data_IF_850859867022
#
_entry.id   IF_850859867022
#
_cell.length_a   1.000
_cell.length_b   1.000
_cell.length_c   1.000
_cell.angle_alpha   90.00
_cell.angle_beta   90.00
_cell.angle_gamma   90.00
#
_symmetry.space_group_name_H-M   'P 1'
#
loop_
_entity.id
_entity.type
_entity.pdbx_description
1 polymer ?
#
# COMPACT_ATOMS: atom_id res chain seq x y z
N UNK A 1 4.93 -14.48 -6.50
CA UNK A 1 5.87 -13.95 -5.45
C UNK A 1 6.42 -12.77 -6.26
N UNK A 2 5.99 -11.59 -5.12
CA UNK A 2 6.33 -10.06 -5.46
C UNK A 2 8.08 -9.90 -6.09
N UNK A 3 7.84 -9.47 -7.24
CA UNK A 3 9.15 -9.77 -8.47
C UNK A 3 10.16 -8.48 -8.36
N UNK A 4 9.50 -7.42 -8.07
CA UNK A 4 9.74 -6.36 -8.36
C UNK A 4 10.21 -5.07 -7.43
N UNK A 5 11.21 -4.68 -7.42
CA UNK A 5 11.64 -3.84 -6.13
C UNK A 5 11.33 -2.82 -6.59
N UNK A 6 10.65 -1.50 -5.80
CA UNK A 6 9.74 -0.42 -6.19
C UNK A 6 10.83 0.68 -5.28
N UNK A 7 11.50 0.14 -3.97
CA UNK A 7 12.21 1.07 -3.09
C UNK A 7 12.73 0.43 -1.85
N UNK A 8 13.77 0.47 -0.97
CA UNK A 8 14.24 0.04 0.24
C UNK A 8 14.18 1.69 0.66
N UNK A 9 14.29 0.91 1.79
CA UNK A 9 14.47 2.56 3.23
C UNK A 9 15.26 1.50 4.36
N UNK A 10 15.45 2.63 5.22
CA UNK A 10 15.77 1.70 6.61
C UNK A 10 14.72 1.81 7.72
N UNK A 11 14.38 0.81 8.48
CA UNK A 11 13.39 0.56 9.04
C UNK A 11 13.48 2.21 10.44
N UNK A 12 14.41 2.78 10.50
CA UNK A 12 14.48 3.67 11.23
C UNK A 12 13.70 4.99 10.58
N UNK A 13 13.36 5.09 9.31
CA UNK A 13 12.47 5.95 8.51
C UNK A 13 11.23 6.05 8.83
N UNK A 14 10.74 4.78 9.16
CA UNK A 14 9.60 4.57 8.85
C UNK A 14 8.31 4.80 9.69
N UNK A 15 7.34 6.53 9.74
CA UNK A 15 6.55 5.82 10.83
C UNK A 15 5.90 5.09 11.44
N UNK A 16 5.89 4.90 12.89
CA UNK A 16 5.04 4.51 13.79
C UNK A 16 3.15 4.57 13.94
N UNK A 17 2.99 3.69 13.16
CA UNK A 17 1.04 4.00 12.90
C UNK A 17 0.50 3.59 14.18
N UNK A 18 0.04 4.35 14.63
CA UNK A 18 -1.27 3.77 15.78
C UNK A 18 -1.23 3.72 17.23
N UNK A 19 -2.07 3.70 18.28
CA UNK A 19 -1.90 3.94 19.74
C UNK A 19 -0.96 2.90 20.49
N UNK A 20 -0.51 1.74 19.52
CA UNK A 20 0.43 1.15 20.22
C UNK A 20 1.98 1.34 19.88
N UNK A 21 2.34 2.08 19.01
CA UNK A 21 3.63 2.61 17.99
C UNK A 21 3.93 1.37 17.33
N UNK A 22 2.88 0.41 16.71
CA UNK A 22 3.93 -0.33 15.78
C UNK A 22 4.29 0.26 14.61
N UNK A 23 4.95 -0.16 13.75
CA UNK A 23 5.50 0.50 12.82
C UNK A 23 4.87 0.28 11.60
N UNK A 24 4.36 1.02 10.81
CA UNK A 24 3.55 0.56 9.21
C UNK A 24 3.47 -0.69 8.50
N UNK A 25 5.25 -1.02 8.74
CA UNK A 25 5.19 -2.44 7.95
C UNK A 25 5.20 -3.75 8.78
N UNK A 26 4.87 -3.74 9.85
CA UNK A 26 4.27 -4.70 10.50
C UNK A 26 2.52 -4.74 10.47
N UNK A 27 1.71 -3.87 10.29
CA UNK A 27 0.82 -4.69 10.30
C UNK A 27 0.25 -4.20 8.68
N UNK A 28 0.91 -3.59 7.50
CA UNK A 28 0.61 -3.51 6.59
C UNK A 28 0.18 -5.04 5.86
N UNK A 29 0.20 -5.98 6.28
CA UNK A 29 -0.19 -7.59 5.37
C UNK A 29 -1.87 -7.38 5.92
N UNK A 30 -2.18 -7.06 7.28
CA UNK A 30 -3.60 -6.82 7.81
C UNK A 30 -4.04 -6.36 7.42
N UNK A 31 -3.50 -4.70 7.04
CA UNK A 31 -4.49 -3.61 6.44
C UNK A 31 -4.65 -3.66 4.65
N UNK A 32 -3.81 -4.31 4.06
CA UNK A 32 -3.40 -4.67 2.41
C UNK A 32 -5.10 -5.57 2.44
N UNK A 33 -4.29 -7.15 3.40
CA UNK A 33 -6.16 -7.75 3.10
C UNK A 33 -7.09 -7.66 3.82
N UNK A 34 -7.34 -6.53 4.84
CA UNK A 34 -8.58 -5.49 4.88
C UNK A 34 -9.07 -5.19 3.81
N UNK A 35 -8.35 -4.26 3.19
CA UNK A 35 -8.69 -3.37 2.04
C UNK A 35 -8.89 -4.49 0.85
N UNK A 36 -8.41 -5.56 0.79
CA UNK A 36 -8.43 -6.70 -0.62
C UNK A 36 -9.72 -7.12 -0.59
N UNK A 37 -10.51 -7.51 1.01
CA UNK A 37 -11.70 -8.77 1.25
C UNK A 37 -13.15 -6.86 1.35
N UNK A 38 -12.56 -6.15 1.82
CA UNK A 38 -13.40 -4.76 2.23
C UNK A 38 -13.87 -3.87 1.31
N UNK A 39 -12.81 -3.89 0.44
CA UNK A 39 -13.00 -2.68 -0.72
C UNK A 39 -12.59 -3.48 -2.24
N UNK A 40 -11.86 -3.98 -2.38
CA UNK A 40 -11.34 -4.89 -3.32
C UNK A 40 -9.94 -5.19 -3.82
N UNK A 41 -9.70 -6.02 -4.73
CA UNK A 41 -7.84 -6.12 -4.81
C UNK A 41 -7.04 -4.98 -5.34
N UNK A 42 -8.02 -4.29 -6.38
CA UNK A 42 -7.00 -2.84 -6.47
C UNK A 42 -6.87 -2.08 -5.64
N UNK A 43 -7.42 -1.99 -4.63
CA UNK A 43 -7.35 -0.90 -3.44
C UNK A 43 -6.21 -1.48 -2.80
N UNK A 44 -5.86 -3.08 -2.47
CA UNK A 44 -5.07 -3.46 -1.74
C UNK A 44 -3.35 -3.42 -2.90
N UNK A 45 -4.09 -3.47 -4.38
CA UNK A 45 -2.73 -3.15 -4.98
C UNK A 45 -2.07 -2.16 -5.24
N UNK A 46 -2.86 -0.78 -4.77
CA UNK A 46 -2.33 0.70 -4.79
C UNK A 46 -1.05 0.49 -3.26
N UNK A 47 -0.93 -0.43 -2.38
CA UNK A 47 -0.16 -0.54 -1.71
C UNK A 47 1.21 -1.15 -2.09
N UNK A 48 2.28 -0.98 -2.38
CA UNK A 48 3.66 -1.97 -1.72
C UNK A 48 3.57 -2.71 -1.09
N UNK A 49 4.18 -4.14 -1.06
CA UNK A 49 4.35 -5.28 0.14
C UNK A 49 5.90 -4.88 0.51
N UNK A 50 5.71 -4.48 1.90
CA UNK A 50 7.26 -4.43 2.57
C UNK A 50 7.62 -6.05 3.05
N UNK A 51 8.72 -5.81 2.63
CA UNK A 51 9.43 -7.12 3.07
C UNK A 51 10.57 -6.85 4.05
N UNK A 52 10.94 -6.92 5.46
CA UNK A 52 12.70 -7.30 5.78
C UNK A 52 13.50 -7.87 4.81
N UNK A 53 14.81 -7.10 4.64
CA UNK A 53 15.67 -7.87 4.10
C UNK A 53 16.05 -8.66 5.30
N UNK A 54 17.23 -9.48 4.85
CA UNK A 54 17.49 -11.25 5.64
C UNK A 54 18.66 -10.25 7.33
N UNK A 55 18.80 -8.77 7.20
CA UNK A 55 19.46 -8.18 8.36
C UNK A 55 18.47 -7.31 8.99
N UNK A 56 17.37 -7.60 8.98
CA UNK A 56 16.60 -6.90 9.48
C UNK A 56 16.17 -5.29 9.63
N UNK A 57 17.44 -4.45 9.00
CA UNK A 57 17.25 -2.99 9.26
C UNK A 57 16.79 -2.26 8.20
N UNK A 58 16.38 -3.43 6.79
CA UNK A 58 16.09 -2.55 5.58
C UNK A 58 14.46 -2.88 5.53
N UNK A 59 13.42 -2.32 4.76
CA UNK A 59 12.14 -2.46 4.09
C UNK A 59 11.97 -2.77 2.93
N UNK A 60 12.27 -3.73 2.10
CA UNK A 60 12.48 -3.37 0.70
C UNK A 60 10.65 -3.26 0.41
N UNK A 61 9.90 -2.48 -0.44
CA UNK A 61 8.76 -2.37 -0.89
C UNK A 61 8.82 -3.14 -2.28
N UNK A 62 7.74 -3.76 -2.57
CA UNK A 62 7.63 -5.13 -3.81
C UNK A 62 6.03 -4.48 -4.54
N UNK A 63 6.25 -4.25 -5.84
CA UNK A 63 5.25 -4.60 -6.61
C UNK A 63 4.32 -5.94 -6.48
N UNK A 64 2.78 -5.73 -5.86
CA UNK A 64 1.88 -6.50 -5.48
C UNK A 64 0.97 -7.18 -6.25
N UNK A 65 1.40 -7.13 -7.97
CA UNK A 65 0.58 -7.81 -8.73
C UNK A 65 1.39 -7.88 -9.54
N UNK A 66 1.24 -9.43 -10.48
CA UNK A 66 1.76 -10.03 -11.69
C UNK A 66 1.49 -8.30 -12.66
N UNK A 67 3.34 -9.02 -13.49
CA UNK A 67 3.21 -7.96 -14.97
C UNK A 67 2.12 -8.25 -15.94
N UNK A 68 1.77 -7.18 -16.49
CA UNK A 68 0.26 -7.45 -17.64
C UNK A 68 1.30 -7.98 -19.06
N UNK A 69 2.32 -7.65 -19.27
CA UNK A 69 3.32 -7.72 -19.94
C UNK A 69 3.80 -9.25 -20.32
N UNK A 70 4.26 -9.94 -21.82
CA UNK A 70 4.20 -11.27 -21.92
C UNK A 70 5.66 -11.31 -21.77
N UNK A 71 6.76 -10.33 -21.17
CA UNK A 71 8.15 -10.92 -20.97
C UNK A 71 8.32 -11.24 -19.32
N UNK A 72 6.99 -10.38 -19.01
CA UNK A 72 7.04 -10.42 -17.32
C UNK A 72 7.55 -8.97 -16.69
N UNK A 73 8.26 -7.94 -17.22
CA UNK A 73 8.21 -6.94 -16.97
C UNK A 73 7.64 -5.80 -16.84
N UNK A 74 7.84 -5.07 -15.77
CA UNK A 74 6.83 -3.90 -15.22
C UNK A 74 6.91 -2.26 -16.16
N UNK A 75 6.40 -1.45 -17.07
CA UNK A 75 6.80 -0.58 -17.01
C UNK A 75 6.48 0.64 -15.32
N UNK A 76 7.72 0.86 -15.12
CA UNK A 76 7.79 1.90 -13.54
C UNK A 76 7.79 3.19 -14.09
N UNK A 77 6.60 4.30 -13.70
CA UNK A 77 6.91 5.40 -14.45
C UNK A 77 7.20 6.18 -12.93
N UNK A 78 8.45 6.59 -12.46
CA UNK A 78 8.77 7.67 -11.21
C UNK A 78 8.28 8.64 -11.13
N UNK A 79 7.55 9.62 -10.27
CA UNK A 79 6.61 10.54 -9.93
C UNK A 79 7.05 11.58 -10.89
N UNK A 80 8.47 11.64 -10.33
CA UNK A 80 9.24 12.79 -11.13
C UNK A 80 9.82 12.84 -12.34
N UNK A 81 9.29 12.04 -13.31
CA UNK A 81 9.67 11.43 -15.03
C UNK A 81 8.33 11.49 -15.53
N UNK A 82 6.83 11.57 -14.79
CA UNK A 82 5.52 10.53 -14.56
C UNK A 82 5.07 12.49 -15.88
N UNK A 83 4.45 12.34 -16.85
CA UNK A 83 3.88 13.41 -17.41
C UNK A 83 2.65 13.75 -16.40
N UNK A 84 2.06 14.91 -16.94
CA UNK A 84 1.17 15.85 -16.57
C UNK A 84 -0.09 15.35 -16.44
N UNK A 85 -0.33 14.49 -17.65
CA UNK A 85 -1.60 13.95 -18.04
C UNK A 85 -1.60 12.37 -16.67
N UNK A 86 -0.47 11.77 -16.81
CA UNK A 86 -0.27 10.48 -15.71
C UNK A 86 0.11 10.55 -14.36
N UNK A 87 0.31 11.75 -13.91
CA UNK A 87 0.25 12.63 -12.87
C UNK A 87 -0.95 12.80 -11.84
N UNK A 88 -2.08 13.32 -13.02
CA UNK A 88 -3.56 13.49 -12.53
C UNK A 88 -4.17 12.55 -12.72
N UNK A 89 -4.09 11.66 -13.37
CA UNK A 89 -4.30 10.52 -13.36
C UNK A 89 -4.37 9.24 -12.37
N UNK A 90 -3.41 9.26 -11.89
CA UNK A 90 -2.94 9.01 -10.71
C UNK A 90 -3.46 9.45 -9.55
N UNK A 91 -3.56 10.74 -9.66
CA UNK A 91 -4.00 11.58 -7.97
C UNK A 91 -5.58 11.69 -7.98
N UNK A 92 -6.05 11.60 -9.67
CA UNK A 92 -8.04 10.84 -9.68
C UNK A 92 -7.57 9.58 -8.96
N UNK A 93 -7.16 8.83 -8.96
CA UNK A 93 -6.80 7.18 -8.31
C UNK A 93 -7.04 7.11 -6.63
N UNK A 94 -5.64 8.09 -6.67
CA UNK A 94 -5.29 8.51 -5.00
C UNK A 94 -6.11 8.87 -4.32
N UNK A 95 -7.38 10.27 -4.81
CA UNK A 95 -8.25 10.60 -4.04
C UNK A 95 -9.47 9.64 -4.12
N UNK A 96 -9.96 8.95 -4.89
CA UNK A 96 -10.51 7.72 -4.73
C UNK A 96 -10.32 6.78 -3.74
N UNK A 97 -9.19 6.57 -4.05
CA UNK A 97 -8.72 5.90 -3.06
C UNK A 97 -8.79 5.97 -0.99
N UNK A 98 -8.06 7.29 -1.16
CA UNK A 98 -7.88 8.03 0.21
C UNK A 98 -9.75 8.27 0.76
N UNK A 99 -10.70 8.35 -0.03
CA UNK A 99 -12.05 8.67 0.23
C UNK A 99 -12.80 6.99 0.55
N UNK A 100 -12.59 5.99 -0.23
CA UNK A 100 -12.85 4.53 0.35
C UNK A 100 -12.32 4.28 1.44
N UNK A 101 -11.04 4.29 2.03
CA UNK A 101 -10.60 4.31 3.31
C UNK A 101 -10.60 4.59 4.15
N UNK A 102 -11.30 6.27 4.14
CA UNK A 102 -11.55 6.81 5.20
C UNK A 102 -13.01 6.39 5.44
N UNK A 103 -13.98 6.42 4.50
CA UNK A 103 -15.20 5.89 4.35
C UNK A 103 -15.36 4.47 5.52
N UNK A 104 -14.29 3.58 5.35
CA UNK A 104 -14.17 2.13 5.55
C UNK A 104 -13.84 2.41 6.66
N UNK A 105 -12.53 3.38 7.45
CA UNK A 105 -12.43 3.85 8.88
C UNK A 105 -13.39 4.04 9.37
N UNK A 106 -14.55 5.26 9.36
CA UNK A 106 -15.36 5.72 9.89
C UNK A 106 -17.06 4.39 10.00
N UNK A 107 -17.17 3.71 9.15
CA UNK A 107 -17.78 2.55 9.18
C UNK A 107 -17.38 1.16 9.94
N UNK A 108 -16.36 0.78 9.96
CA UNK A 108 -15.42 0.11 11.24
C UNK A 108 -15.70 0.59 12.72
N UNK A 109 -15.38 1.82 12.91
CA UNK A 109 -15.76 2.57 14.08
C UNK A 109 -17.00 2.57 15.01
N UNK A 110 -17.81 2.53 13.68
CA UNK A 110 -19.09 2.98 14.07
C UNK A 110 -19.93 1.83 14.37
N UNK A 111 -19.25 0.16 13.67
CA UNK A 111 -19.97 -0.65 13.75
C UNK A 111 -19.37 -1.45 15.06
N UNK A 112 -17.90 -0.90 15.71
CA UNK A 112 -17.51 -1.02 17.11
C UNK A 112 -18.24 -0.66 18.03
N UNK A 113 -19.39 0.76 18.05
CA UNK A 113 -20.13 0.82 18.81
C UNK A 113 -21.80 0.35 19.24
N UNK A 114 -21.30 -0.85 18.33
CA UNK A 114 -22.79 -1.57 18.47
C UNK A 114 -22.79 -2.91 19.22
N UNK A 115 -21.95 -3.04 19.86
CA UNK A 115 -21.33 -4.61 20.79
C UNK A 115 -21.15 -3.77 22.49
N UNK A 116 -22.14 -3.51 22.73
CA UNK A 116 -22.46 -3.54 24.13
C UNK A 116 -23.91 -3.94 24.68
#
# INVERSE_FOLDING_TARGET
MANTLLRSGDIKDFKMLGHDGKAAYLVAAQIRETFRVKLGKQFADYLAIPQRNDQGNIIDWYIPFDSNQPDGQYDIVPWTSASESEQESALKLLKEFERKVVALGEQLASNSNIKD
#
